data_IF_598077761419
#
_entry.id   IF_598077761419
#
_cell.length_a   1.000
_cell.length_b   1.000
_cell.length_c   1.000
_cell.angle_alpha   90.00
_cell.angle_beta   90.00
_cell.angle_gamma   90.00
#
_symmetry.space_group_name_H-M   'P 1'
#
loop_
_entity.id
_entity.type
_entity.pdbx_description
1 polymer ?
#
# COMPACT_ATOMS: atom_id res chain seq x y z
N UNK A 1 -71.86 -9.33 8.20
CA UNK A 1 -73.32 -9.48 7.74
C UNK A 1 -73.17 -10.46 6.76
N UNK A 2 -74.04 -11.21 7.32
CA UNK A 2 -73.86 -12.52 6.20
C UNK A 2 -75.68 -12.15 5.01
N UNK A 3 -75.33 -13.54 3.99
CA UNK A 3 -76.63 -13.87 3.45
C UNK A 3 -76.96 -13.49 2.35
N UNK A 4 -76.80 -13.58 1.17
CA UNK A 4 -78.12 -14.48 -0.14
C UNK A 4 -78.27 -13.89 -1.43
N UNK A 5 -78.48 -15.22 -2.63
CA UNK A 5 -78.37 -15.37 -3.40
C UNK A 5 -77.36 -15.55 -4.60
N UNK A 6 -77.09 -16.89 -5.01
CA UNK A 6 -78.45 -18.24 -5.72
C UNK A 6 -78.86 -17.37 -6.97
N UNK A 7 -78.57 -18.19 -8.32
CA UNK A 7 -79.00 -19.09 -8.75
C UNK A 7 -78.88 -19.18 -10.54
N UNK A 8 -77.76 -19.93 -10.79
CA UNK A 8 -78.28 -21.79 -11.56
C UNK A 8 -78.67 -21.37 -12.99
N UNK A 9 -77.93 -22.52 -13.69
CA UNK A 9 -78.44 -23.10 -15.05
C UNK A 9 -77.56 -23.00 -16.14
N UNK A 10 -76.46 -24.00 -16.41
CA UNK A 10 -77.08 -25.01 -17.37
C UNK A 10 -77.56 -25.41 -18.49
N UNK A 11 -76.41 -24.91 -19.70
CA UNK A 11 -76.89 -25.41 -20.89
C UNK A 11 -75.62 -27.04 -21.33
N UNK A 12 -76.20 -28.13 -21.26
CA UNK A 12 -75.46 -29.03 -22.01
C UNK A 12 -76.12 -29.46 -23.02
N UNK A 13 -75.81 -29.63 -24.36
CA UNK A 13 -75.45 -30.60 -25.55
C UNK A 13 -74.70 -30.58 -26.43
N UNK A 14 -73.50 -31.07 -26.48
CA UNK A 14 -73.56 -32.64 -26.99
C UNK A 14 -72.85 -32.07 -28.57
N UNK A 15 -71.73 -33.03 -28.94
CA UNK A 15 -70.89 -32.65 -30.21
C UNK A 15 -69.20 -33.11 -30.07
N UNK A 16 -68.96 -34.67 -29.57
CA UNK A 16 -68.83 -35.08 -30.25
C UNK A 16 -67.47 -35.28 -31.20
N UNK A 17 -66.32 -35.31 -30.84
CA UNK A 17 -65.07 -35.25 -31.72
C UNK A 17 -63.93 -35.24 -30.87
N UNK A 18 -63.54 -37.09 -30.36
CA UNK A 18 -62.21 -37.51 -30.02
C UNK A 18 -61.81 -37.46 -31.18
N UNK A 19 -60.99 -36.48 -31.84
CA UNK A 19 -59.58 -35.90 -32.40
C UNK A 19 -58.44 -36.25 -31.88
N UNK A 20 -58.23 -36.79 -32.02
CA UNK A 20 -57.09 -37.87 -31.40
C UNK A 20 -55.51 -36.74 -31.37
N UNK A 21 -54.66 -36.62 -30.69
CA UNK A 21 -53.26 -36.50 -30.86
C UNK A 21 -52.62 -36.62 -32.13
N UNK A 22 -52.73 -36.17 -33.36
CA UNK A 22 -51.58 -36.31 -34.20
C UNK A 22 -50.34 -35.46 -33.96
N UNK A 23 -49.74 -36.42 -33.07
CA UNK A 23 -48.13 -36.08 -32.92
C UNK A 23 -47.68 -36.43 -34.27
N UNK A 24 -47.42 -34.79 -34.88
CA UNK A 24 -46.81 -34.89 -36.19
C UNK A 24 -45.41 -34.36 -35.70
N UNK A 25 -44.65 -35.00 -36.47
CA UNK A 25 -43.01 -35.36 -36.64
C UNK A 25 -42.35 -33.77 -36.72
N UNK A 26 -43.10 -33.16 -37.28
CA UNK A 26 -43.02 -31.65 -37.55
C UNK A 26 -42.66 -30.40 -36.16
N UNK A 27 -44.25 -30.54 -35.66
CA UNK A 27 -44.79 -29.92 -34.56
C UNK A 27 -43.97 -30.01 -33.44
N UNK A 28 -43.73 -31.24 -32.92
CA UNK A 28 -42.50 -31.46 -32.23
C UNK A 28 -40.89 -31.18 -32.18
N UNK A 29 -40.71 -30.99 -33.40
CA UNK A 29 -39.25 -30.54 -34.09
C UNK A 29 -39.37 -28.93 -33.89
N UNK A 30 -40.18 -27.98 -34.07
CA UNK A 30 -40.42 -26.74 -34.33
C UNK A 30 -40.53 -26.28 -32.42
N UNK A 31 -41.09 -27.52 -31.44
CA UNK A 31 -41.19 -27.16 -30.32
C UNK A 31 -39.89 -27.40 -29.56
N UNK A 32 -38.59 -28.29 -29.87
CA UNK A 32 -37.34 -28.87 -29.78
C UNK A 32 -36.54 -27.35 -30.09
N UNK A 33 -36.68 -26.91 -31.03
CA UNK A 33 -36.12 -25.70 -31.81
C UNK A 33 -36.53 -24.51 -30.83
N UNK A 34 -37.28 -24.53 -30.37
CA UNK A 34 -37.71 -22.81 -29.73
C UNK A 34 -37.34 -23.28 -28.12
N UNK A 35 -37.88 -24.75 -27.14
CA UNK A 35 -37.07 -24.72 -26.44
C UNK A 35 -35.18 -24.44 -26.42
N UNK A 36 -34.90 -24.97 -27.14
CA UNK A 36 -33.14 -24.33 -28.02
C UNK A 36 -32.77 -23.00 -27.57
N UNK A 37 -33.78 -22.64 -28.50
CA UNK A 37 -33.34 -21.16 -28.84
C UNK A 37 -33.85 -19.87 -27.31
N UNK A 38 -34.53 -20.48 -26.56
CA UNK A 38 -35.29 -20.19 -24.73
C UNK A 38 -33.68 -20.48 -24.40
N UNK A 39 -33.69 -21.54 -24.38
CA UNK A 39 -31.96 -21.85 -23.42
C UNK A 39 -30.83 -21.35 -23.98
N UNK A 40 -30.76 -20.66 -25.60
CA UNK A 40 -29.53 -19.96 -25.69
C UNK A 40 -29.80 -18.81 -25.52
N UNK A 41 -30.87 -18.01 -25.25
CA UNK A 41 -31.28 -16.74 -25.06
C UNK A 41 -30.79 -16.73 -23.49
N UNK A 42 -31.37 -17.65 -22.39
CA UNK A 42 -30.76 -17.37 -21.21
C UNK A 42 -29.54 -17.51 -20.75
N UNK A 43 -29.09 -18.79 -21.19
CA UNK A 43 -27.31 -18.44 -21.78
C UNK A 43 -26.35 -17.27 -22.12
N UNK A 44 -27.07 -16.44 -23.12
CA UNK A 44 -26.33 -15.44 -23.28
C UNK A 44 -26.70 -14.14 -22.66
N UNK A 45 -27.50 -14.07 -21.72
CA UNK A 45 -28.07 -13.36 -20.61
C UNK A 45 -27.23 -13.35 -19.44
N UNK A 46 -27.21 -14.83 -19.33
CA UNK A 46 -26.44 -15.50 -17.93
C UNK A 46 -24.88 -14.64 -18.09
N UNK A 47 -24.44 -15.00 -19.28
CA UNK A 47 -23.09 -14.72 -19.63
C UNK A 47 -23.01 -13.14 -19.39
N UNK A 48 -23.94 -12.32 -20.17
CA UNK A 48 -24.15 -10.90 -20.22
C UNK A 48 -23.82 -10.42 -18.94
N UNK A 49 -24.25 -11.14 -17.62
CA UNK A 49 -24.75 -10.85 -16.09
C UNK A 49 -23.08 -11.08 -15.83
N UNK A 50 -22.77 -12.26 -16.15
CA UNK A 50 -21.10 -12.23 -15.23
C UNK A 50 -20.02 -11.99 -16.09
N UNK A 51 -20.56 -11.30 -17.25
CA UNK A 51 -19.22 -10.19 -18.16
C UNK A 51 -19.35 -8.49 -17.48
N UNK A 52 -20.37 -8.25 -17.38
CA UNK A 52 -20.73 -7.39 -16.35
C UNK A 52 -20.15 -7.41 -14.56
N UNK A 53 -20.56 -8.49 -14.13
CA UNK A 53 -20.43 -8.46 -13.03
C UNK A 53 -18.70 -8.55 -12.90
N UNK A 54 -18.00 -9.16 -13.86
CA UNK A 54 -16.66 -9.04 -13.78
C UNK A 54 -15.72 -7.51 -14.38
N UNK A 55 -16.50 -6.67 -15.11
CA UNK A 55 -16.23 -5.69 -15.48
C UNK A 55 -16.20 -4.14 -13.74
N UNK A 56 -17.60 -5.00 -13.53
CA UNK A 56 -17.39 -3.90 -12.40
C UNK A 56 -16.85 -4.26 -11.23
N UNK A 57 -16.42 -5.35 -11.48
CA UNK A 57 -15.12 -5.74 -10.14
C UNK A 57 -13.77 -5.53 -10.71
N UNK A 58 -13.30 -5.42 -12.16
CA UNK A 58 -12.36 -4.82 -12.44
C UNK A 58 -12.02 -3.40 -12.32
N UNK A 59 -12.92 -2.57 -12.17
CA UNK A 59 -13.35 -1.42 -12.18
C UNK A 59 -13.14 -1.05 -10.53
N UNK A 60 -13.53 -1.72 -9.45
CA UNK A 60 -13.34 -1.59 -8.02
C UNK A 60 -11.97 -1.73 -7.58
N UNK A 61 -11.28 -3.10 -8.69
CA UNK A 61 -10.00 -3.29 -8.14
C UNK A 61 -9.17 -2.11 -8.80
N UNK A 62 -9.40 -1.90 -10.17
CA UNK A 62 -8.32 -0.52 -10.41
C UNK A 62 -8.69 0.46 -9.55
N UNK A 63 -9.29 1.07 -9.18
CA UNK A 63 -9.38 2.06 -8.11
C UNK A 63 -8.87 1.80 -6.78
N UNK A 64 -8.80 0.11 -6.39
CA UNK A 64 -8.01 0.04 -5.46
C UNK A 64 -6.90 -0.03 -5.51
N UNK A 65 -6.37 -0.07 -6.50
CA UNK A 65 -4.68 -0.04 -6.99
C UNK A 65 -4.45 1.01 -6.95
N UNK A 66 -5.02 1.97 -7.29
CA UNK A 66 -4.69 3.99 -7.85
C UNK A 66 -4.69 4.23 -6.48
N UNK A 67 -5.97 3.95 -5.94
CA UNK A 67 -5.74 5.11 -4.26
C UNK A 67 -4.63 4.22 -3.30
N UNK A 68 -4.53 2.77 -3.53
CA UNK A 68 -2.95 1.98 -3.13
C UNK A 68 -1.56 3.07 -3.42
N UNK A 69 -1.55 3.15 -4.32
CA UNK A 69 -0.17 3.73 -4.94
C UNK A 69 0.00 5.23 -4.69
N UNK A 70 -1.60 6.05 -4.70
CA UNK A 70 -1.32 7.29 -4.65
C UNK A 70 -0.89 7.44 -3.05
N UNK A 71 -1.85 6.59 -2.28
CA UNK A 71 -0.79 6.83 -0.42
C UNK A 71 0.53 6.18 -0.53
N UNK A 72 0.83 5.30 -1.35
CA UNK A 72 2.30 4.77 -1.53
C UNK A 72 3.03 6.22 -1.82
N UNK A 73 2.91 6.98 -2.49
CA UNK A 73 3.51 8.04 -3.36
C UNK A 73 3.88 9.17 -2.08
N UNK A 74 2.41 9.51 -1.64
CA UNK A 74 2.15 10.50 -0.38
C UNK A 74 3.52 10.21 0.46
N UNK A 75 3.12 8.35 1.01
CA UNK A 75 3.88 8.21 2.34
C UNK A 75 5.55 8.28 2.26
N UNK A 76 5.87 8.11 0.34
CA UNK A 76 6.93 8.02 0.12
C UNK A 76 7.60 9.64 0.03
N UNK A 77 6.95 10.23 -0.12
CA UNK A 77 7.24 12.36 -0.09
C UNK A 77 7.34 12.52 1.60
N UNK A 78 6.38 12.20 2.20
CA UNK A 78 6.36 12.39 3.73
C UNK A 78 7.64 12.07 4.18
N UNK A 79 8.22 10.39 4.05
CA UNK A 79 9.16 10.06 4.30
C UNK A 79 10.70 10.22 3.74
N UNK A 80 10.52 11.31 2.51
CA UNK A 80 11.70 12.09 2.59
C UNK A 80 11.83 13.79 2.82
N UNK A 81 10.67 14.25 2.92
CA UNK A 81 10.56 15.45 3.76
C UNK A 81 11.23 15.30 5.27
N UNK A 82 10.49 14.00 5.80
CA UNK A 82 10.84 13.79 7.36
C UNK A 82 12.16 13.76 7.67
N UNK A 83 13.00 13.06 6.34
CA UNK A 83 14.51 12.55 6.42
C UNK A 83 15.31 13.52 6.20
N UNK A 84 14.86 14.97 5.52
CA UNK A 84 15.24 16.44 5.22
C UNK A 84 15.70 17.10 6.68
N UNK A 85 14.45 16.83 7.18
CA UNK A 85 14.11 17.66 8.83
C UNK A 85 15.04 17.27 9.28
N UNK A 86 15.02 15.64 9.56
CA UNK A 86 15.89 15.47 10.09
C UNK A 86 17.19 15.04 9.79
N UNK A 87 18.12 15.16 8.99
CA UNK A 87 19.31 16.05 8.57
C UNK A 87 19.74 17.20 8.92
N UNK A 88 18.90 17.67 8.87
CA UNK A 88 18.82 19.67 8.97
C UNK A 88 19.13 19.34 10.61
N UNK A 89 18.35 19.29 11.04
CA UNK A 89 18.08 18.98 13.16
C UNK A 89 19.33 18.13 13.54
N UNK A 90 19.86 17.46 13.10
CA UNK A 90 21.13 16.56 12.88
C UNK A 90 22.37 17.86 13.06
N UNK A 91 22.37 18.24 11.90
CA UNK A 91 23.08 19.39 11.89
C UNK A 91 23.40 20.24 12.69
N UNK A 92 22.01 21.13 13.10
CA UNK A 92 22.16 22.00 14.13
C UNK A 92 22.54 21.89 15.21
N UNK A 93 22.40 20.35 15.68
CA UNK A 93 22.88 20.12 16.75
C UNK A 93 24.37 20.14 16.84
N UNK A 94 25.42 19.49 16.05
CA UNK A 94 25.99 19.24 15.65
C UNK A 94 26.91 20.72 15.84
N UNK A 95 26.30 22.14 15.14
CA UNK A 95 26.86 23.44 15.56
C UNK A 95 26.44 23.97 16.49
N UNK A 96 25.67 23.50 17.69
CA UNK A 96 25.05 23.96 19.08
C UNK A 96 26.67 22.84 19.68
N UNK A 97 26.70 22.02 19.87
CA UNK A 97 27.54 21.29 20.17
C UNK A 97 28.97 22.02 20.62
N UNK A 98 29.24 22.22 18.83
CA UNK A 98 30.60 22.99 18.75
C UNK A 98 30.58 24.61 19.38
N UNK A 99 29.90 24.97 19.47
CA UNK A 99 29.29 26.22 19.86
C UNK A 99 29.52 26.38 21.82
N UNK A 100 29.07 25.76 22.18
CA UNK A 100 29.02 24.87 23.36
C UNK A 100 30.69 24.56 23.99
N UNK A 101 30.95 23.99 22.63
CA UNK A 101 32.99 23.52 22.83
C UNK A 101 33.28 24.71 23.12
N UNK A 102 33.87 25.80 22.35
CA UNK A 102 34.16 27.19 22.30
C UNK A 102 33.62 28.22 23.24
N UNK A 103 32.24 27.75 24.07
CA UNK A 103 31.87 28.43 25.14
C UNK A 103 32.59 28.60 26.54
N UNK A 104 32.57 26.55 26.43
CA UNK A 104 33.58 26.15 27.63
C UNK A 104 34.77 26.89 27.70
N UNK A 105 36.05 26.66 27.03
CA UNK A 105 36.79 26.79 26.44
C UNK A 105 36.89 28.55 27.07
N UNK A 106 36.18 29.35 26.57
CA UNK A 106 36.08 30.85 26.61
C UNK A 106 35.49 30.51 28.58
N UNK A 107 35.13 30.50 29.04
CA UNK A 107 34.31 30.11 30.59
C UNK A 107 35.74 29.66 31.13
N UNK A 108 36.45 28.69 30.93
CA UNK A 108 37.42 27.93 31.86
C UNK A 108 38.66 29.14 31.39
N UNK A 109 39.08 29.96 30.21
CA UNK A 109 40.12 30.85 30.36
C UNK A 109 39.66 32.20 31.22
N UNK A 110 38.21 32.28 31.33
CA UNK A 110 37.99 33.60 32.88
C UNK A 110 37.86 33.04 33.70
N UNK A 111 37.85 32.04 34.03
CA UNK A 111 37.67 31.17 35.43
C UNK A 111 39.15 31.27 35.90
N UNK A 112 39.84 31.22 34.88
CA UNK A 112 41.84 31.43 35.28
C UNK A 112 41.92 32.32 35.61
N UNK A 113 41.48 33.59 34.52
CA UNK A 113 41.82 34.84 34.66
C UNK A 113 41.50 35.34 36.47
N UNK A 114 39.90 34.72 36.67
CA UNK A 114 39.56 35.26 38.09
C UNK A 114 40.65 34.56 38.86
N UNK A 115 40.43 33.23 39.01
CA UNK A 115 40.99 32.74 40.27
C UNK A 115 42.86 33.39 40.04
N UNK A 116 43.30 33.89 39.31
CA UNK A 116 44.94 34.52 39.54
C UNK A 116 44.74 35.61 39.56
N UNK A 117 43.56 36.53 39.64
CA UNK A 117 43.36 37.50 40.40
C UNK A 117 42.78 37.95 41.76
N UNK A 118 42.23 36.22 42.42
CA UNK A 118 42.09 36.37 43.33
C UNK A 118 42.72 35.55 44.34
N UNK A 119 43.75 35.29 43.67
CA UNK A 119 45.32 34.66 44.35
C UNK A 119 45.99 35.83 44.91
N UNK A 120 46.33 37.11 43.46
CA UNK A 120 46.98 37.94 44.02
C UNK A 120 45.93 38.94 45.24
N UNK A 121 44.89 39.16 45.35
CA UNK A 121 44.01 39.68 46.66
C UNK A 121 44.59 39.06 47.58
N UNK A 122 44.59 37.50 47.34
CA UNK A 122 44.42 36.58 48.80
C UNK A 122 46.27 36.92 49.49
N UNK A 123 47.12 36.67 48.45
CA UNK A 123 48.21 37.16 48.52
C UNK A 123 49.08 38.58 49.60
N UNK A 124 48.09 39.57 48.57
CA UNK A 124 48.45 41.02 48.76
C UNK A 124 47.67 41.27 50.46
N UNK A 125 46.76 40.84 50.91
CA UNK A 125 46.25 40.56 52.24
C UNK A 125 44.81 41.36 52.22
N UNK A 126 43.73 41.55 53.28
CA UNK A 126 42.59 42.52 53.36
C UNK A 126 43.18 44.06 52.77
N UNK A 127 44.52 44.71 53.51
CA UNK A 127 45.07 46.11 53.08
C UNK A 127 45.62 45.96 51.82
N UNK A 128 45.77 44.85 50.93
CA UNK A 128 47.13 45.60 50.05
C UNK A 128 46.86 46.81 48.94
N UNK A 129 45.70 46.87 48.57
CA UNK A 129 44.92 48.12 47.90
C UNK A 129 45.23 49.22 48.41
N UNK A 130 44.83 49.62 49.99
CA UNK A 130 45.14 50.71 50.48
C UNK A 130 46.65 51.11 51.11
N UNK A 131 47.29 49.55 51.27
CA UNK A 131 48.97 49.96 51.05
C UNK A 131 49.76 50.25 49.85
N UNK A 132 49.11 49.80 48.72
CA UNK A 132 49.24 50.64 47.17
C UNK A 132 49.03 52.58 47.31
N UNK A 133 48.10 52.92 48.15
CA UNK A 133 47.95 53.73 47.76
C UNK A 133 48.51 54.87 48.71
N UNK A 134 48.80 54.59 50.13
CA UNK A 134 49.67 54.86 51.31
C UNK A 134 51.22 54.75 50.77
N UNK A 135 51.39 54.26 49.59
CA UNK A 135 52.79 54.38 49.82
C UNK A 135 53.44 55.26 48.32
N UNK A 136 52.31 56.34 47.91
CA UNK A 136 52.40 57.15 47.10
C UNK A 136 53.56 58.37 47.55
N UNK A 137 54.33 58.96 46.52
CA UNK A 137 55.40 60.17 46.59
C UNK A 137 54.55 61.00 46.58
N UNK A 138 53.02 61.61 46.07
CA UNK A 138 53.62 63.02 45.80
C UNK A 138 51.46 63.04 46.08
N UNK A 139 50.47 63.92 46.59
CA UNK A 139 49.27 64.29 45.67
C UNK A 139 49.37 63.82 44.65
N UNK A 140 49.32 63.73 43.73
CA UNK A 140 49.31 63.89 42.45
C UNK A 140 49.56 62.39 41.96
N UNK A 141 50.33 61.68 42.64
CA UNK A 141 50.44 60.11 42.56
C UNK A 141 49.56 59.54 43.53
N UNK A 142 49.05 59.82 44.66
CA UNK A 142 47.94 59.54 44.88
C UNK A 142 46.65 59.04 44.46
N UNK A 143 46.71 60.60 43.63
CA UNK A 143 45.28 60.83 42.57
C UNK A 143 45.02 59.45 41.37
N UNK A 144 46.50 59.62 40.93
CA UNK A 144 46.60 58.60 39.94
C UNK A 144 46.58 57.12 40.02
N UNK A 145 46.86 56.42 41.28
CA UNK A 145 46.66 55.50 41.89
C UNK A 145 45.36 54.81 42.71
N UNK A 146 44.46 55.89 42.96
CA UNK A 146 43.39 55.82 43.22
C UNK A 146 42.07 55.81 42.03
N UNK A 147 42.75 56.46 41.08
CA UNK A 147 41.97 56.18 39.48
C UNK A 147 42.43 54.55 38.56
N UNK A 148 43.57 54.33 38.84
CA UNK A 148 43.72 52.88 38.55
C UNK A 148 43.29 52.11 39.27
N UNK A 149 43.27 52.11 40.24
CA UNK A 149 42.54 51.06 41.28
C UNK A 149 40.95 51.05 41.26
N UNK A 150 40.40 52.00 41.42
CA UNK A 150 38.64 52.43 40.60
C UNK A 150 38.86 51.39 39.17
N UNK A 151 39.50 51.89 38.15
CA UNK A 151 39.34 51.20 36.48
C UNK A 151 39.60 49.46 37.06
N UNK A 152 40.44 48.80 37.92
CA UNK A 152 41.22 47.55 37.87
C UNK A 152 40.12 47.23 38.57
N UNK A 153 39.22 47.71 39.44
CA UNK A 153 38.14 47.33 40.63
C UNK A 153 36.75 46.82 39.69
N UNK A 154 36.37 48.08 38.95
CA UNK A 154 35.81 48.26 37.65
C UNK A 154 35.88 46.92 36.80
N UNK A 155 37.02 46.60 36.36
CA UNK A 155 36.94 45.70 35.32
C UNK A 155 37.42 44.19 35.83
N UNK A 156 37.13 44.02 37.19
CA UNK A 156 36.92 42.93 38.16
C UNK A 156 35.37 42.48 38.19
N UNK A 157 34.52 43.66 38.60
CA UNK A 157 33.57 43.09 38.48
C UNK A 157 32.89 42.93 37.06
N UNK A 158 33.26 43.49 36.05
CA UNK A 158 32.46 43.22 34.52
C UNK A 158 33.24 42.12 34.34
N UNK A 159 34.53 41.55 35.18
CA UNK A 159 34.61 40.07 34.66
C UNK A 159 33.81 39.02 35.20
N UNK A 160 33.80 39.24 36.83
CA UNK A 160 32.92 38.59 37.21
C UNK A 160 31.01 38.38 36.43
N UNK A 161 30.96 39.19 36.14
CA UNK A 161 29.40 39.64 35.46
C UNK A 161 29.05 39.03 34.54
N UNK A 162 30.08 39.10 33.22
CA UNK A 162 30.37 38.23 32.31
C UNK A 162 30.78 37.04 32.23
N UNK A 163 31.52 36.56 33.46
CA UNK A 163 31.46 35.21 33.42
C UNK A 163 30.07 34.34 33.86
N UNK A 164 29.33 35.39 35.03
CA UNK A 164 28.06 34.25 35.48
C UNK A 164 27.14 34.59 34.16
N UNK A 165 26.95 36.00 33.19
CA UNK A 165 26.33 35.55 31.86
C UNK A 165 26.75 34.41 30.86
N UNK A 166 27.57 34.58 30.99
CA UNK A 166 28.45 32.98 30.07
C UNK A 166 27.88 31.66 30.76
N UNK A 167 27.85 31.68 31.95
CA UNK A 167 27.25 30.21 32.75
C UNK A 167 25.82 30.11 32.46
N UNK A 168 25.35 31.19 32.64
CA UNK A 168 24.14 31.49 32.25
C UNK A 168 23.67 30.87 30.61
N UNK A 169 23.84 31.77 29.80
CA UNK A 169 24.01 30.99 28.24
C UNK A 169 24.29 29.66 27.71
N UNK A 170 25.21 29.20 28.97
CA UNK A 170 25.41 28.14 28.33
C UNK A 170 24.62 26.70 28.86
N UNK A 171 24.26 27.27 30.39
CA UNK A 171 23.23 26.61 30.73
C UNK A 171 22.03 26.51 29.87
N UNK A 172 21.39 27.79 29.46
CA UNK A 172 20.06 27.87 28.17
C UNK A 172 21.12 27.10 27.06
N UNK A 173 22.00 27.36 26.18
CA UNK A 173 22.35 26.35 25.40
C UNK A 173 22.39 24.78 25.22
N UNK A 174 22.68 24.57 26.60
CA UNK A 174 22.75 23.10 26.73
C UNK A 174 21.12 22.43 26.85
N UNK A 175 20.43 23.30 27.59
CA UNK A 175 18.95 22.85 27.47
C UNK A 175 18.48 22.63 26.18
N UNK A 176 18.74 23.79 24.90
CA UNK A 176 17.94 23.91 24.10
C UNK A 176 18.90 22.74 23.04
N UNK A 177 20.12 22.08 23.64
CA UNK A 177 20.69 20.69 22.98
C UNK A 177 20.10 19.42 23.03
N UNK A 178 19.56 19.73 24.58
CA UNK A 178 19.03 18.63 25.26
C UNK A 178 17.29 18.33 24.73
N UNK A 179 16.06 19.33 24.28
CA UNK A 179 15.74 19.32 24.31
C UNK A 179 14.98 19.23 22.61
N UNK A 180 16.58 19.70 21.50
CA UNK A 180 16.82 19.25 20.42
C UNK A 180 16.87 17.95 20.10
N UNK A 181 17.76 17.10 20.91
CA UNK A 181 17.95 15.78 20.75
C UNK A 181 16.77 14.73 21.27
N UNK A 182 16.02 14.92 22.11
CA UNK A 182 14.67 14.26 22.76
C UNK A 182 13.68 14.23 21.72
N UNK A 183 13.42 15.73 20.80
CA UNK A 183 12.89 16.03 19.80
C UNK A 183 13.02 15.04 18.24
N UNK A 184 14.49 14.79 18.18
CA UNK A 184 15.86 14.21 16.91
C UNK A 184 14.62 12.76 17.51
N UNK A 185 14.87 12.16 18.40
CA UNK A 185 14.53 10.70 18.94
C UNK A 185 13.16 10.35 18.21
N UNK A 186 11.88 11.57 19.15
CA UNK A 186 10.85 10.85 18.28
C UNK A 186 10.92 11.31 16.96
N UNK A 187 11.49 12.18 16.17
CA UNK A 187 11.33 11.93 14.68
C UNK A 187 11.77 10.83 14.24
N UNK A 188 12.77 10.25 14.75
CA UNK A 188 13.51 8.75 14.24
C UNK A 188 12.51 7.89 14.40
N UNK A 189 11.65 7.86 15.71
CA UNK A 189 10.69 6.81 16.15
C UNK A 189 9.70 7.21 14.79
N UNK A 190 8.82 8.51 14.50
CA UNK A 190 8.19 8.74 13.34
C UNK A 190 8.68 8.02 12.26
N UNK A 191 9.81 7.98 11.44
CA UNK A 191 10.36 7.58 10.41
C UNK A 191 10.11 6.51 10.41
N UNK A 192 10.81 5.32 11.23
CA UNK A 192 10.78 4.42 11.84
C UNK A 192 9.10 3.63 11.56
N UNK A 193 7.90 4.12 11.84
CA UNK A 193 6.73 3.51 11.71
C UNK A 193 6.62 4.32 10.76
N UNK A 194 6.77 5.22 9.65
CA UNK A 194 6.17 5.31 8.40
C UNK A 194 6.67 4.34 7.61
N UNK A 195 8.00 3.95 7.68
CA UNK A 195 8.74 3.18 7.05
C UNK A 195 7.99 1.71 7.02
N UNK A 196 7.82 1.28 8.34
CA UNK A 196 6.39 0.08 8.84
C UNK A 196 5.36 0.34 7.94
N UNK A 197 4.62 1.59 7.92
CA UNK A 197 3.65 1.54 7.17
C UNK A 197 3.64 1.22 5.44
N UNK A 198 4.65 1.96 4.75
CA UNK A 198 5.26 1.61 3.60
C UNK A 198 5.25 0.27 3.33
N UNK A 199 5.68 -0.51 4.40
CA UNK A 199 6.32 -2.01 3.50
C UNK A 199 4.93 -2.72 4.09
N UNK A 200 4.51 -2.17 4.68
CA UNK A 200 2.52 -2.80 4.97
C UNK A 200 2.04 -2.81 3.85
N UNK A 201 2.31 -1.63 3.38
CA UNK A 201 1.57 -1.24 2.18
C UNK A 201 1.74 -1.92 0.61
N UNK A 202 3.45 -1.83 0.70
CA UNK A 202 3.91 -2.79 -0.21
C UNK A 202 3.57 -4.46 -0.06
N UNK A 203 3.38 -5.05 0.81
CA UNK A 203 2.78 -6.41 0.95
C UNK A 203 1.34 -6.38 0.42
N UNK A 204 0.78 -5.65 1.00
CA UNK A 204 -0.88 -5.31 0.57
C UNK A 204 -1.25 -5.11 -0.68
N UNK A 205 -0.45 -4.37 -1.91
CA UNK A 205 0.00 -4.17 -3.13
C UNK A 205 0.26 -5.57 -3.51
N UNK A 206 1.37 -6.13 -3.02
CA UNK A 206 1.45 -7.76 -3.68
C UNK A 206 0.77 -8.91 -3.64
N UNK A 207 -0.26 -8.86 -2.54
CA UNK A 207 -1.07 -9.83 -2.21
C UNK A 207 -2.19 -9.67 -3.27
N UNK A 208 -2.63 -8.02 -3.61
CA UNK A 208 -3.35 -8.08 -4.26
C UNK A 208 -3.48 -8.29 -5.40
N UNK A 209 -1.98 -7.70 -6.18
CA UNK A 209 -1.49 -8.54 -7.64
C UNK A 209 -1.60 -9.44 -7.51
N UNK A 210 -1.48 -10.42 -6.41
CA UNK A 210 -1.16 -12.24 -6.97
C UNK A 210 -2.55 -12.65 -6.97
N UNK A 211 -3.32 -11.70 -6.23
CA UNK A 211 -5.18 -12.37 -5.94
C UNK A 211 -5.03 -11.71 -7.74
N UNK A 212 -5.34 -10.60 -8.37
CA UNK A 212 -5.68 -10.60 -9.62
C UNK A 212 -5.33 -11.61 -10.90
N UNK A 213 -4.03 -11.59 -10.52
CA UNK A 213 -3.35 -12.49 -11.89
C UNK A 213 -3.52 -13.97 -11.31
N UNK A 214 -4.02 -14.14 -10.31
CA UNK A 214 -4.78 -15.98 -9.99
C UNK A 214 -6.28 -15.85 -10.40
N UNK A 215 -6.78 -14.60 -10.58
CA UNK A 215 -8.60 -14.63 -10.80
C UNK A 215 -8.50 -14.54 -12.45
N UNK A 216 -7.09 -13.92 -12.60
CA UNK A 216 -7.06 -14.01 -14.48
C UNK A 216 -6.73 -14.98 -15.52
N UNK A 217 -5.44 -15.66 -14.54
CA UNK A 217 -5.31 -16.85 -15.01
C UNK A 217 -6.36 -18.26 -15.07
N UNK A 218 -6.84 -17.99 -13.44
CA UNK A 218 -7.78 -19.25 -13.31
C UNK A 218 -9.30 -18.87 -14.79
N UNK A 219 -9.98 -17.53 -14.95
CA UNK A 219 -10.50 -16.91 -15.84
C UNK A 219 -9.96 -17.85 -17.35
N UNK A 220 -9.21 -17.11 -17.75
CA UNK A 220 -8.55 -17.60 -18.73
C UNK A 220 -7.85 -19.47 -19.04
N UNK A 221 -8.24 -20.11 -18.40
CA UNK A 221 -7.85 -21.57 -17.90
C UNK A 221 -9.64 -21.97 -18.19
N UNK A 222 -10.19 -21.63 -17.58
CA UNK A 222 -11.82 -22.33 -17.88
C UNK A 222 -12.34 -21.43 -19.12
N UNK A 223 -12.25 -20.61 -19.05
CA UNK A 223 -12.90 -19.49 -20.12
C UNK A 223 -12.46 -19.77 -21.69
N UNK A 224 -11.24 -20.25 -22.49
CA UNK A 224 -10.36 -20.02 -23.41
C UNK A 224 -10.63 -21.81 -23.86
N UNK A 225 -10.70 -22.50 -23.19
CA UNK A 225 -11.16 -24.21 -23.70
C UNK A 225 -12.13 -24.10 -23.84
N UNK A 226 -13.48 -23.62 -23.15
CA UNK A 226 -14.94 -23.67 -23.15
C UNK A 226 -15.50 -22.93 -24.62
N UNK A 227 -14.41 -21.47 -24.74
CA UNK A 227 -14.75 -21.00 -26.03
C UNK A 227 -14.24 -21.94 -27.30
N UNK A 228 -13.23 -22.19 -27.28
CA UNK A 228 -12.55 -22.84 -28.27
C UNK A 228 -13.57 -24.21 -28.78
N UNK A 229 -14.22 -24.92 -27.13
CA UNK A 229 -14.89 -26.61 -27.95
C UNK A 229 -16.26 -26.11 -27.99
N UNK A 230 -16.88 -24.59 -27.78
CA UNK A 230 -17.80 -24.45 -28.69
C UNK A 230 -18.22 -23.83 -29.99
N UNK A 231 -16.74 -23.44 -30.26
CA UNK A 231 -16.48 -22.89 -31.59
C UNK A 231 -16.18 -23.64 -32.92
N UNK A 232 -15.62 -25.44 -32.17
CA UNK A 232 -15.27 -26.29 -32.95
C UNK A 232 -16.84 -26.84 -32.89
N UNK A 233 -17.73 -27.07 -31.88
CA UNK A 233 -19.06 -27.80 -31.98
C UNK A 233 -19.91 -26.94 -33.07
N UNK A 234 -19.93 -25.99 -32.96
CA UNK A 234 -20.38 -25.00 -33.86
C UNK A 234 -19.96 -25.16 -35.46
N UNK A 235 -18.83 -25.28 -35.57
CA UNK A 235 -18.15 -25.20 -37.02
C UNK A 235 -18.37 -27.35 -37.33
N UNK A 236 -18.34 -27.73 -36.44
CA UNK A 236 -19.08 -29.55 -36.69
C UNK A 236 -20.35 -29.23 -37.10
N UNK A 237 -21.08 -28.48 -36.48
CA UNK A 237 -22.50 -28.66 -36.80
C UNK A 237 -22.45 -27.60 -38.52
N UNK A 238 -21.87 -27.21 -38.80
CA UNK A 238 -22.42 -26.27 -39.59
C UNK A 238 -21.62 -26.87 -40.78
N UNK A 239 -20.19 -27.74 -40.67
CA UNK A 239 -20.25 -28.86 -41.73
C UNK A 239 -21.04 -30.28 -42.07
N UNK A 240 -21.95 -30.51 -40.23
CA UNK A 240 -22.23 -31.41 -41.03
C UNK A 240 -24.04 -30.96 -41.72
N UNK A 241 -24.43 -29.64 -41.75
CA UNK A 241 -25.41 -29.26 -42.25
C UNK A 241 -24.95 -28.87 -43.69
N UNK A 242 -23.89 -28.58 -44.17
CA UNK A 242 -23.14 -28.71 -45.38
C UNK A 242 -23.23 -29.61 -45.94
N UNK A 243 -22.66 -30.73 -45.38
CA UNK A 243 -23.28 -32.11 -45.61
C UNK A 243 -23.89 -33.03 -45.92
N UNK A 244 -24.88 -32.64 -45.10
CA UNK A 244 -26.39 -33.14 -45.25
C UNK A 244 -27.37 -32.77 -46.33
N UNK A 245 -26.68 -31.21 -46.32
CA UNK A 245 -27.56 -30.94 -47.63
C UNK A 245 -26.78 -31.16 -48.59
N UNK A 246 -25.93 -31.64 -48.76
CA UNK A 246 -24.81 -32.31 -49.99
C UNK A 246 -25.77 -33.66 -50.50
N UNK A 247 -25.70 -34.19 -49.17
CA UNK A 247 -26.23 -35.49 -49.38
C UNK A 247 -27.80 -35.75 -49.87
N UNK A 248 -28.47 -34.37 -49.66
CA UNK A 248 -29.70 -34.72 -49.83
C UNK A 248 -30.29 -34.13 -51.52
N UNK A 249 -29.12 -33.62 -52.11
CA UNK A 249 -28.99 -33.04 -53.44
C UNK A 249 -27.76 -34.13 -54.42
N UNK A 250 -27.32 -34.99 -53.76
CA UNK A 250 -26.93 -36.17 -54.84
C UNK A 250 -27.87 -37.39 -54.47
N UNK A 251 -28.70 -37.07 -53.79
CA UNK A 251 -29.68 -38.63 -54.81
C UNK A 251 -29.69 -39.72 -53.97
N UNK A 252 -28.89 -40.46 -52.99
CA UNK A 252 -28.38 -41.43 -52.77
C UNK A 252 -29.66 -42.02 -51.75
N UNK A 253 -30.28 -43.07 -52.73
CA UNK A 253 -31.65 -44.11 -52.43
C UNK A 253 -30.62 -44.82 -51.12
N UNK A 254 -30.45 -45.44 -49.86
CA UNK A 254 -30.57 -46.79 -49.48
C UNK A 254 -28.97 -47.47 -49.31
N UNK A 255 -28.22 -46.88 -48.79
CA UNK A 255 -27.10 -48.06 -48.54
C UNK A 255 -27.31 -47.76 -46.55
N UNK A 256 -27.61 -49.24 -46.37
CA UNK A 256 -27.86 -49.41 -44.98
C UNK A 256 -26.06 -49.23 -43.80
N UNK A 257 -25.86 -48.63 -42.84
CA UNK A 257 -24.74 -48.40 -42.53
C UNK A 257 -24.41 -49.68 -42.19
N UNK A 258 -23.40 -50.64 -42.95
CA UNK A 258 -22.64 -51.91 -42.15
C UNK A 258 -21.71 -51.02 -41.01
N UNK A 259 -22.37 -51.65 -40.23
CA UNK A 259 -21.88 -52.03 -38.68
C UNK A 259 -20.34 -52.80 -38.86
N UNK A 260 -19.35 -52.02 -38.67
CA UNK A 260 -18.13 -52.70 -38.80
C UNK A 260 -17.57 -53.30 -37.18
N UNK A 261 -18.50 -55.20 -37.65
CA UNK A 261 -17.98 -55.97 -36.43
C UNK A 261 -16.71 -55.87 -36.06
N UNK A 262 -15.75 -54.55 -35.45
CA UNK A 262 -14.66 -54.86 -35.20
C UNK A 262 -14.06 -56.23 -34.16
N UNK A 263 -13.91 -57.12 -35.62
CA UNK A 263 -13.59 -58.28 -34.89
C UNK A 263 -12.31 -58.29 -33.62
N UNK A 264 -12.38 -58.80 -32.54
CA UNK A 264 -11.15 -59.14 -31.83
C UNK A 264 -9.91 -59.14 -31.76
N UNK A 265 -9.29 -58.08 -32.42
CA UNK A 265 -7.75 -57.95 -32.81
C UNK A 265 -7.07 -56.08 -32.34
N UNK A 266 -8.09 -56.02 -31.28
CA UNK A 266 -7.27 -55.04 -30.68
C UNK A 266 -6.90 -55.21 -29.40
N UNK A 267 -7.51 -56.32 -28.89
CA UNK A 267 -7.22 -56.13 -27.38
C UNK A 267 -5.77 -56.97 -27.12
N UNK A 268 -4.46 -57.04 -28.10
CA UNK A 268 -3.47 -57.49 -27.71
C UNK A 268 -2.52 -55.73 -27.98
N UNK A 269 -2.62 -55.09 -27.56
CA UNK A 269 -1.48 -54.04 -28.02
C UNK A 269 -1.59 -53.20 -27.24
N UNK A 270 -2.79 -53.20 -25.78
CA UNK A 270 -2.75 -52.65 -24.78
C UNK A 270 -1.75 -52.99 -23.58
N UNK A 271 -1.87 -54.45 -23.30
CA UNK A 271 -1.09 -55.07 -22.38
C UNK A 271 0.06 -54.80 -22.57
N UNK A 272 1.10 -53.93 -23.48
CA UNK A 272 2.48 -54.50 -23.94
C UNK A 272 2.78 -53.12 -23.27
N UNK A 273 2.11 -51.96 -23.24
CA UNK A 273 2.47 -50.35 -22.37
C UNK A 273 2.29 -50.46 -20.81
N UNK A 274 1.51 -51.24 -20.51
CA UNK A 274 1.44 -50.70 -19.08
C UNK A 274 3.07 -51.25 -18.55
N UNK A 275 4.00 -52.13 -19.03
CA UNK A 275 4.82 -52.58 -18.46
C UNK A 275 6.06 -52.20 -17.97
N UNK A 276 6.37 -50.57 -18.60
CA UNK A 276 7.63 -49.80 -19.31
C UNK A 276 7.07 -48.40 -18.23
N UNK A 277 6.26 -48.17 -17.42
CA UNK A 277 6.46 -47.04 -17.29
C UNK A 277 6.21 -46.86 -15.52
N UNK A 278 7.10 -47.67 -14.61
CA UNK A 278 7.29 -47.64 -13.28
C UNK A 278 8.34 -47.30 -12.74
N UNK A 279 8.21 -46.04 -12.72
CA UNK A 279 9.76 -45.72 -12.21
C UNK A 279 9.86 -45.46 -10.45
N UNK A 280 11.11 -46.67 -9.88
CA UNK A 280 11.43 -46.24 -8.56
C UNK A 280 11.97 -45.06 -8.18
#
# INVERSE_FOLDING_TARGET
MRVSCAILLWCLVVGGGVAGAANDPISQKIERERKTLEKLKGKIEEKRKRAEAAEKKRESVLQGLQSLDERLVHHRQDHHEINKKLRQKDREIDEITDRLGAMRTSIDARREAILARLRVQYMEGRFGRVKALLTADSYSDFQRRGQYLSVVSHKDYELLETFRADMERMEQVERQRAEARVGLVAFKQTIEKKLADIRVLQREKKVYLAKITHEKDSYNRTALPCLHHRRMESEAHSRGRLMEKSCRSSGARNIRPSIPTCSARALKFERQREASSMPS
#
